data_IF_310908760189
#
_entry.id   IF_310908760189
#
_cell.length_a   1.000
_cell.length_b   1.000
_cell.length_c   1.000
_cell.angle_alpha   90.00
_cell.angle_beta   90.00
_cell.angle_gamma   90.00
#
_symmetry.space_group_name_H-M   'P 1'
#
loop_
_entity.id
_entity.type
_entity.pdbx_description
1 polymer ?
#
# COMPACT_ATOMS: atom_id res chain seq x y z
N UNK A 1 -23.45 -8.15 24.38
CA UNK A 1 -22.59 -7.26 24.25
C UNK A 1 -22.38 -6.03 23.15
N UNK A 2 -22.28 -4.84 23.48
CA UNK A 2 -21.68 -3.70 22.59
C UNK A 2 -20.45 -3.56 22.63
N UNK A 3 -19.85 -3.74 21.60
CA UNK A 3 -18.43 -2.72 21.43
C UNK A 3 -18.14 -1.45 21.45
N UNK A 4 -17.27 -0.73 21.29
CA UNK A 4 -16.81 0.27 21.16
C UNK A 4 -16.91 0.87 19.93
N UNK A 5 -15.64 -0.13 19.26
CA UNK A 5 -15.97 -0.35 17.53
C UNK A 5 -15.16 -1.48 17.28
N UNK A 6 -16.27 -2.27 15.68
CA UNK A 6 -15.88 -3.38 15.08
C UNK A 6 -14.90 -2.69 14.04
N UNK A 7 -13.91 -3.15 13.85
CA UNK A 7 -13.64 -3.64 12.54
C UNK A 7 -13.76 -4.63 11.62
N UNK A 8 -13.79 -3.62 10.15
CA UNK A 8 -13.98 -5.16 9.26
C UNK A 8 -12.75 -4.99 8.49
N UNK A 9 -12.23 -5.95 8.31
CA UNK A 9 -10.76 -6.46 7.97
C UNK A 9 -9.90 -6.55 8.98
N UNK A 10 -8.97 -7.42 8.95
CA UNK A 10 -7.70 -7.45 9.65
C UNK A 10 -6.54 -7.57 8.53
N UNK A 11 -6.25 -6.59 7.56
CA UNK A 11 -5.50 -6.25 7.00
C UNK A 11 -4.16 -5.63 7.84
N UNK A 12 -3.34 -4.67 7.23
CA UNK A 12 -2.33 -4.02 8.05
C UNK A 12 -2.74 -3.00 8.61
N UNK A 13 -4.03 -2.30 7.48
CA UNK A 13 -4.97 -1.04 8.65
C UNK A 13 -5.92 -1.29 9.45
N UNK A 14 -6.36 -2.58 9.19
CA UNK A 14 -7.48 -2.94 10.11
C UNK A 14 -6.71 -3.78 11.88
N UNK A 15 -5.84 -4.25 11.78
CA UNK A 15 -5.17 -5.20 12.90
C UNK A 15 -4.19 -4.02 13.69
N UNK A 16 -3.68 -2.43 12.68
CA UNK A 16 -3.24 -1.54 13.64
C UNK A 16 -4.39 -0.82 14.38
N UNK A 17 -5.43 -0.78 13.33
CA UNK A 17 -6.52 0.06 14.36
C UNK A 17 -7.18 -0.75 15.87
N UNK A 18 -7.40 -2.00 15.18
CA UNK A 18 -8.24 -2.85 16.45
C UNK A 18 -6.74 -2.98 17.94
N UNK A 19 -5.52 -2.98 17.35
CA UNK A 19 -4.55 -2.72 18.39
C UNK A 19 -4.23 -1.42 18.90
N UNK A 20 -4.49 -0.60 18.41
CA UNK A 20 -4.29 1.25 18.87
C UNK A 20 -5.62 1.53 19.19
N UNK A 21 -6.84 0.67 19.07
CA UNK A 21 -7.95 0.90 20.50
C UNK A 21 -7.92 0.07 21.20
N UNK A 22 -7.42 -1.10 21.30
CA UNK A 22 -7.60 -1.74 22.68
C UNK A 22 -6.11 -1.26 23.52
N UNK A 23 -5.26 -0.43 22.98
CA UNK A 23 -4.39 -0.15 24.27
C UNK A 23 -4.80 1.43 24.45
N UNK A 24 -5.69 1.85 24.17
CA UNK A 24 -6.56 2.65 24.59
C UNK A 24 -8.44 2.10 25.59
N UNK A 25 -7.79 1.13 25.90
CA UNK A 25 -8.64 0.27 26.68
C UNK A 25 -10.18 0.50 26.39
N UNK A 26 -10.43 0.20 24.84
CA UNK A 26 -11.26 -0.05 23.75
C UNK A 26 -11.88 -1.22 23.87
N UNK A 27 -13.28 -1.70 24.09
CA UNK A 27 -13.87 -2.47 23.93
C UNK A 27 -14.05 -2.80 22.29
N UNK A 28 -13.05 -3.64 21.74
CA UNK A 28 -12.86 -3.79 20.24
C UNK A 28 -13.15 -5.22 19.85
N UNK A 29 -13.52 -5.23 18.59
CA UNK A 29 -13.97 -6.82 17.62
C UNK A 29 -12.90 -6.41 16.70
N UNK A 30 -12.06 -7.48 15.60
CA UNK A 30 -12.21 -7.46 14.25
C UNK A 30 -12.48 -8.28 13.61
N UNK A 31 -13.05 -8.30 12.51
CA UNK A 31 -13.57 -9.42 11.85
C UNK A 31 -12.52 -9.77 10.38
N UNK A 32 -11.81 -10.92 10.29
CA UNK A 32 -11.11 -10.83 9.13
C UNK A 32 -11.48 -12.22 8.42
N UNK A 33 -11.21 -12.70 7.47
CA UNK A 33 -11.35 -13.50 6.22
C UNK A 33 -10.80 -15.17 6.68
N UNK A 34 -9.42 -14.93 7.21
CA UNK A 34 -8.75 -16.08 7.16
C UNK A 34 -8.19 -16.99 5.74
N UNK A 35 -6.75 -16.93 6.21
CA UNK A 35 -6.15 -17.89 5.23
C UNK A 35 -5.92 -17.27 3.04
N UNK A 36 -6.78 -15.88 3.34
CA UNK A 36 -6.14 -15.22 2.54
C UNK A 36 -5.27 -14.21 1.96
N UNK A 37 -4.10 -14.86 1.52
CA UNK A 37 -2.98 -14.28 1.32
C UNK A 37 -3.72 -12.61 0.20
N UNK A 38 -3.44 -11.76 0.62
CA UNK A 38 -2.90 -10.53 -0.19
C UNK A 38 -2.02 -10.15 -1.09
N UNK A 39 -2.25 -10.39 -2.44
CA UNK A 39 -1.47 -9.80 -3.46
C UNK A 39 -0.53 -8.73 -3.23
N UNK A 40 0.81 -8.72 -3.04
CA UNK A 40 1.59 -7.78 -2.51
C UNK A 40 3.43 -8.04 -3.07
N UNK A 41 3.41 -7.04 -3.69
CA UNK A 41 5.39 -6.81 -3.41
C UNK A 41 5.83 -7.02 -2.96
N UNK A 42 5.20 -6.83 -1.49
CA UNK A 42 5.60 -7.42 -0.02
C UNK A 42 7.38 -6.19 0.52
N UNK A 43 7.43 -5.27 0.06
CA UNK A 43 8.22 -4.33 -0.03
C UNK A 43 7.99 -3.14 0.96
N UNK A 44 8.45 -2.91 2.38
CA UNK A 44 8.20 -2.00 3.14
C UNK A 44 9.31 -1.41 3.84
N UNK A 45 9.29 0.00 3.90
CA UNK A 45 10.39 1.00 4.18
C UNK A 45 11.06 0.97 5.31
N UNK A 46 12.39 1.24 5.28
CA UNK A 46 12.70 1.57 6.80
C UNK A 46 11.93 2.07 7.47
N UNK A 47 11.20 3.48 7.85
CA UNK A 47 10.57 3.77 8.58
C UNK A 47 9.20 3.04 8.89
N UNK A 48 8.87 1.96 8.38
CA UNK A 48 7.53 1.34 8.74
C UNK A 48 7.78 0.48 9.83
N UNK A 49 9.60 -0.23 9.15
CA UNK A 49 9.68 -1.23 10.23
C UNK A 49 10.36 -0.56 11.73
N UNK A 50 10.34 1.05 11.51
CA UNK A 50 11.02 1.52 12.88
C UNK A 50 9.67 2.09 13.15
N UNK A 51 8.66 2.48 12.74
CA UNK A 51 7.26 2.89 13.56
C UNK A 51 6.35 2.16 14.25
N UNK A 52 6.12 0.92 13.27
CA UNK A 52 5.76 -0.42 14.12
C UNK A 52 6.37 -1.24 14.77
N UNK A 53 7.40 -0.85 15.04
CA UNK A 53 8.30 -2.24 15.71
C UNK A 53 8.34 -3.65 15.05
N UNK A 54 8.75 -3.39 13.68
CA UNK A 54 8.17 -5.16 13.16
C UNK A 54 9.64 -5.50 13.13
N UNK A 55 9.30 -6.73 14.10
CA UNK A 55 10.80 -7.64 14.23
C UNK A 55 11.26 -8.70 12.64
N UNK A 56 12.52 -8.31 12.92
CA UNK A 56 13.73 -8.70 12.31
C UNK A 56 12.90 -10.35 11.46
N UNK A 57 12.26 -11.23 12.43
CA UNK A 57 11.59 -12.20 12.24
C UNK A 57 10.62 -12.47 11.31
N UNK A 58 10.19 -10.83 11.08
CA UNK A 58 9.02 -11.21 9.80
C UNK A 58 9.91 -10.59 8.68
N UNK A 59 11.11 -10.14 8.11
CA UNK A 59 11.54 -9.63 7.18
C UNK A 59 12.39 -11.07 6.49
N UNK A 60 12.50 -11.16 5.41
CA UNK A 60 12.63 -11.96 4.29
C UNK A 60 13.14 -12.05 3.95
N UNK A 61 13.84 -10.65 3.56
CA UNK A 61 15.44 -10.40 2.27
C UNK A 61 15.11 -9.06 2.96
N UNK A 62 16.26 -8.35 2.75
CA UNK A 62 17.04 -7.07 3.15
C UNK A 62 17.90 -6.49 2.17
N UNK A 63 17.09 -5.26 1.43
CA UNK A 63 17.04 -4.66 0.37
C UNK A 63 18.09 -3.91 -0.03
N UNK A 64 19.59 -4.04 -0.06
CA UNK A 64 20.17 -2.78 -0.56
C UNK A 64 20.16 -1.67 -1.09
N UNK A 65 19.56 -2.28 -2.60
CA UNK A 65 19.55 -1.45 -4.07
C UNK A 65 18.12 -1.60 -4.77
N UNK A 66 18.32 -0.43 -5.23
CA UNK A 66 17.09 -0.32 -6.21
C UNK A 66 17.76 -0.75 -7.61
N UNK A 67 17.19 -0.81 -8.63
CA UNK A 67 17.37 -0.92 -9.97
C UNK A 67 16.21 -0.35 -10.75
N UNK A 68 16.48 0.88 -11.22
CA UNK A 68 15.64 1.21 -12.18
C UNK A 68 15.87 1.21 -13.41
N UNK A 69 15.05 0.39 -14.45
CA UNK A 69 15.49 -0.12 -15.98
C UNK A 69 14.58 0.74 -16.38
N UNK A 70 15.22 1.28 -18.01
CA UNK A 70 14.07 2.07 -18.81
C UNK A 70 14.13 1.01 -19.93
N UNK A 71 13.06 1.53 -20.96
CA UNK A 71 12.62 0.80 -21.68
C UNK A 71 13.76 0.51 -22.91
N UNK A 72 15.16 1.04 -22.65
CA UNK A 72 16.40 1.02 -23.84
C UNK A 72 17.19 -0.03 -22.86
N UNK A 73 16.46 -0.73 -21.98
CA UNK A 73 17.56 -1.42 -21.09
C UNK A 73 18.81 -1.02 -19.97
N UNK A 74 18.85 0.71 -20.47
CA UNK A 74 19.71 1.38 -19.45
C UNK A 74 19.52 1.26 -17.91
N UNK A 75 19.93 0.79 -17.52
CA UNK A 75 20.29 0.84 -15.70
C UNK A 75 20.68 1.51 -14.81
N UNK A 76 20.32 1.93 -13.79
CA UNK A 76 20.54 3.06 -12.54
C UNK A 76 20.68 2.84 -11.48
N UNK A 77 21.06 2.29 -10.92
CA UNK A 77 21.41 1.24 -9.45
C UNK A 77 21.54 3.18 -8.44
N UNK A 78 20.59 2.44 -7.52
CA UNK A 78 20.78 3.52 -6.44
C UNK A 78 20.53 2.84 -5.12
N UNK A 79 21.51 2.78 -4.22
CA UNK A 79 22.02 2.54 -2.74
C UNK A 79 21.18 2.66 -1.71
N UNK A 80 20.92 1.98 -0.99
CA UNK A 80 19.46 2.43 0.25
C UNK A 80 20.25 2.71 0.95
N UNK A 81 21.05 4.43 1.46
CA UNK A 81 21.80 4.38 2.40
C UNK A 81 21.00 4.31 3.66
N UNK A 82 21.98 4.31 5.11
CA UNK A 82 21.50 4.01 6.26
C UNK A 82 20.43 3.42 6.91
N UNK A 83 20.02 2.16 6.18
CA UNK A 83 18.98 0.54 6.22
C UNK A 83 18.96 0.40 4.67
N UNK A 84 17.88 -0.23 5.22
CA UNK A 84 17.04 -1.79 3.86
C UNK A 84 15.43 -1.39 3.86
N UNK A 85 15.32 -1.53 2.38
CA UNK A 85 13.79 -2.03 2.41
C UNK A 85 13.32 -3.59 2.81
N UNK A 86 12.70 -3.43 3.65
CA UNK A 86 12.28 -4.77 4.24
C UNK A 86 11.58 -5.43 3.25
N UNK A 87 12.03 -7.38 3.13
CA UNK A 87 10.68 -7.92 1.75
C UNK A 87 9.86 -8.75 3.10
N UNK A 88 8.41 -8.63 3.09
CA UNK A 88 8.06 -9.11 3.70
C UNK A 88 6.53 -10.28 3.23
N UNK A 89 6.80 -11.49 3.59
CA UNK A 89 5.38 -13.00 3.34
C UNK A 89 4.34 -12.38 3.99
N UNK A 90 2.89 -11.62 2.93
CA UNK A 90 1.65 -11.23 3.75
C UNK A 90 0.66 -12.10 4.35
N UNK A 91 0.92 -13.32 3.99
CA UNK A 91 0.86 -14.27 5.06
C UNK A 91 1.18 -14.41 6.50
N UNK A 92 2.53 -14.25 6.60
CA UNK A 92 2.86 -14.17 7.66
C UNK A 92 2.76 -12.85 8.38
N UNK A 93 2.83 -12.10 7.70
CA UNK A 93 2.96 -10.67 8.36
C UNK A 93 1.44 -10.10 8.65
N UNK A 94 0.65 -10.08 8.07
CA UNK A 94 -0.49 -9.57 8.15
C UNK A 94 -1.06 -10.85 9.50
N UNK A 95 -0.31 -12.16 9.66
CA UNK A 95 -1.41 -12.81 10.89
C UNK A 95 -0.16 -12.42 12.21
N UNK A 96 0.85 -12.14 12.01
CA UNK A 96 1.62 -11.39 13.40
C UNK A 96 1.10 -10.25 13.36
N UNK A 97 0.45 -9.12 12.42
CA UNK A 97 -0.16 -8.05 13.13
C UNK A 97 -1.34 -8.12 13.46
N UNK A 98 -2.33 -9.20 12.90
CA UNK A 98 -3.38 -9.92 13.76
C UNK A 98 -3.32 -10.25 15.56
N UNK A 99 -2.68 -11.10 15.59
CA UNK A 99 -2.40 -11.82 16.51
C UNK A 99 -1.64 -10.57 17.66
N UNK A 100 -0.79 -9.63 17.23
CA UNK A 100 -0.48 -8.52 17.69
C UNK A 100 -1.74 -7.97 18.46
N UNK A 101 -2.55 -7.02 17.91
CA UNK A 101 -3.65 -6.87 17.65
C UNK A 101 -4.32 -7.71 18.76
N UNK A 102 -4.72 -8.76 18.75
CA UNK A 102 -5.10 -9.64 19.63
C UNK A 102 -4.49 -9.87 21.00
N UNK A 103 -3.28 -9.72 20.79
CA UNK A 103 -2.39 -10.26 22.44
C UNK A 103 -2.65 -8.97 23.02
N UNK A 104 -3.18 -7.46 22.26
CA UNK A 104 -3.43 -6.44 23.30
C UNK A 104 -5.10 -5.96 23.71
N UNK A 105 -5.81 -7.05 23.67
CA UNK A 105 -7.34 -7.21 23.76
C UNK A 105 -8.16 -7.12 22.90
N UNK A 106 -7.92 -7.01 21.43
CA UNK A 106 -8.66 -7.13 20.16
C UNK A 106 -9.50 -8.23 19.93
N UNK A 107 -10.37 -8.60 20.39
CA UNK A 107 -11.66 -9.81 20.34
C UNK A 107 -11.62 -10.59 18.45
N UNK A 108 -10.92 -11.40 17.82
CA UNK A 108 -10.55 -11.60 16.87
C UNK A 108 -11.66 -12.30 16.46
N UNK A 109 -12.33 -12.46 15.25
CA UNK A 109 -13.55 -13.16 14.74
C UNK A 109 -13.05 -13.44 13.09
N UNK A 110 -13.69 -14.58 12.91
CA UNK A 110 -13.13 -15.05 11.33
C UNK A 110 -14.39 -15.57 10.76
N UNK A 111 -14.28 -14.48 9.70
CA UNK A 111 -15.76 -14.58 8.83
C UNK A 111 -15.70 -13.27 7.59
N UNK A 112 -16.64 -13.48 6.61
CA UNK A 112 -16.96 -12.52 5.86
C UNK A 112 -18.07 -11.82 5.75
N UNK A 113 -17.93 -9.91 5.64
CA UNK A 113 -18.58 -9.19 5.94
C UNK A 113 -19.40 -9.55 4.65
N UNK A 114 -20.96 -8.69 5.41
CA UNK A 114 -21.98 -8.72 4.39
C UNK A 114 -23.09 -7.71 4.80
N UNK A 115 -23.29 -7.28 5.77
CA UNK A 115 -23.65 -5.64 5.87
C UNK A 115 -23.67 -4.82 6.91
N UNK A 116 -24.05 -3.46 6.86
CA UNK A 116 -24.45 -2.83 8.15
C UNK A 116 -25.32 -2.69 8.61
N UNK A 117 -26.40 -2.76 9.26
CA UNK A 117 -27.61 -2.01 9.85
C UNK A 117 -27.30 -1.46 10.72
N UNK A 118 -28.35 0.03 10.58
CA UNK A 118 -28.69 0.82 11.81
C UNK A 118 -29.93 1.04 12.58
N UNK A 119 -29.72 1.02 14.16
CA UNK A 119 -31.24 0.76 14.51
C UNK A 119 -31.83 1.95 15.10
N UNK A 120 -33.19 2.65 13.99
CA UNK A 120 -33.53 3.86 14.52
C UNK A 120 -33.39 4.16 16.30
N UNK A 121 -33.27 5.38 16.75
CA UNK A 121 -33.03 5.85 18.10
C UNK A 121 -31.98 5.27 19.25
N UNK A 122 -31.17 4.14 18.10
CA UNK A 122 -29.99 4.26 19.18
C UNK A 122 -28.62 4.49 18.41
N UNK A 123 -27.47 4.77 18.85
CA UNK A 123 -26.07 5.13 18.95
C UNK A 123 -25.71 3.95 18.65
N UNK A 124 -26.22 3.00 18.06
CA UNK A 124 -25.76 1.55 17.57
C UNK A 124 -25.55 0.87 16.43
N UNK A 125 -24.71 0.67 15.88
CA UNK A 125 -24.73 0.09 14.83
C UNK A 125 -24.32 -2.05 14.95
N UNK A 126 -25.23 -2.24 13.87
CA UNK A 126 -25.21 -4.45 13.98
C UNK A 126 -24.48 -4.28 12.59
N UNK A 127 -22.99 -4.97 12.68
CA UNK A 127 -22.53 -5.52 11.62
C UNK A 127 -22.64 -6.65 11.41
N UNK A 128 -22.69 -7.74 10.57
CA UNK A 128 -23.70 -8.88 10.41
C UNK A 128 -22.23 -9.38 9.77
N UNK A 129 -21.90 -10.58 9.76
CA UNK A 129 -20.69 -11.59 9.23
C UNK A 129 -21.58 -12.58 8.69
N UNK A 130 -20.77 -13.22 7.94
CA UNK A 130 -20.86 -14.77 7.72
C UNK A 130 -19.83 -15.99 8.77
N UNK A 131 -19.85 -16.47 9.78
CA UNK A 131 -18.72 -16.90 10.21
C UNK A 131 -18.34 -18.29 9.42
N UNK A 132 -16.50 -18.21 9.11
CA UNK A 132 -16.04 -19.28 8.84
C UNK A 132 -16.31 -20.61 8.95
N UNK A 133 -16.28 -20.83 10.27
CA UNK A 133 -16.74 -21.66 11.10
C UNK A 133 -17.71 -22.66 11.21
N UNK A 134 -19.01 -22.10 11.96
CA UNK A 134 -20.38 -22.63 12.03
C UNK A 134 -21.10 -22.30 10.31
N UNK A 135 -20.71 -21.21 9.81
CA UNK A 135 -21.34 -20.70 8.61
C UNK A 135 -22.37 -20.49 8.73
N UNK A 136 -22.77 -19.83 9.76
CA UNK A 136 -24.04 -18.66 10.00
C UNK A 136 -23.65 -17.75 10.26
N UNK A 137 -24.95 -16.47 9.93
CA UNK A 137 -24.80 -15.31 9.92
C UNK A 137 -24.54 -15.12 11.32
N UNK A 138 -23.62 -14.34 12.09
CA UNK A 138 -23.59 -13.66 13.34
C UNK A 138 -23.60 -11.95 13.34
N UNK A 139 -24.29 -11.45 14.14
CA UNK A 139 -24.54 -10.32 14.48
C UNK A 139 -23.28 -9.81 15.52
N UNK A 140 -23.01 -8.50 15.54
CA UNK A 140 -22.23 -7.83 16.70
C UNK A 140 -22.72 -6.51 16.47
N UNK A 141 -22.71 -5.82 17.99
CA UNK A 141 -22.74 -4.52 17.89
C UNK A 141 -22.11 -3.59 18.58
N UNK A 142 -22.23 -2.56 17.94
CA UNK A 142 -20.95 -1.11 18.16
C UNK A 142 -21.84 -0.12 18.14
N UNK A 143 -20.38 0.84 18.79
CA UNK A 143 -20.97 2.18 18.82
C UNK A 143 -20.00 2.69 17.35
N UNK A 144 -19.07 2.19 17.10
CA UNK A 144 -18.73 2.77 15.72
C UNK A 144 -17.99 1.53 14.80
N UNK A 145 -17.66 1.90 13.38
CA UNK A 145 -17.29 0.93 12.39
C UNK A 145 -15.87 1.92 11.91
N UNK A 146 -14.98 0.93 11.64
CA UNK A 146 -13.84 1.38 10.99
C UNK A 146 -14.09 0.36 9.73
N UNK A 147 -14.05 0.77 8.70
CA UNK A 147 -13.73 0.14 7.22
C UNK A 147 -12.42 0.02 6.76
N UNK A 148 -11.74 -1.12 6.78
CA UNK A 148 -10.50 -1.68 6.54
C UNK A 148 -10.01 -3.02 5.70
N UNK A 149 -11.74 -2.98 4.74
CA UNK A 149 -11.54 -4.65 4.02
C UNK A 149 -10.87 -3.95 2.78
N UNK A 150 -10.05 -2.96 2.44
CA UNK A 150 -8.86 -3.17 1.61
C UNK A 150 -9.80 -2.71 -0.03
N UNK A 151 -8.79 -2.74 -0.62
CA UNK A 151 -9.46 -2.28 -2.25
C UNK A 151 -10.51 -2.17 -2.99
N UNK A 152 -11.19 -3.35 -2.58
CA UNK A 152 -12.67 -3.73 -3.28
C UNK A 152 -13.49 -3.71 -1.76
N UNK A 153 -13.21 -2.27 -0.98
CA UNK A 153 -14.15 -2.31 -0.32
C UNK A 153 -15.95 -2.48 -0.47
N UNK A 154 -16.37 -3.63 0.47
CA UNK A 154 -17.44 -3.55 0.79
C UNK A 154 -18.56 -2.29 1.19
N UNK A 155 -17.55 -2.14 2.37
CA UNK A 155 -18.09 -0.85 3.30
C UNK A 155 -18.00 0.41 2.61
N UNK A 156 -16.85 0.63 1.90
CA UNK A 156 -16.67 1.66 1.00
C UNK A 156 -17.93 1.84 0.16
N UNK A 157 -17.86 0.79 -0.48
CA UNK A 157 -18.92 0.80 -1.34
C UNK A 157 -20.60 0.82 -1.59
N UNK A 158 -20.92 0.22 0.02
CA UNK A 158 -22.26 0.34 0.32
C UNK A 158 -22.23 2.06 1.91
N UNK A 159 -21.28 2.46 1.86
CA UNK A 159 -21.59 3.61 3.06
C UNK A 159 -20.75 4.84 2.88
N UNK A 160 -20.15 4.62 1.63
CA UNK A 160 -19.57 6.14 1.51
C UNK A 160 -19.71 6.68 -0.21
N UNK A 161 -20.08 8.24 -0.37
CA UNK A 161 -19.58 8.69 -1.48
C UNK A 161 -18.61 8.49 -2.71
N UNK A 162 -18.76 8.05 -3.49
CA UNK A 162 -17.34 7.62 -4.35
C UNK A 162 -16.64 5.97 -3.84
N UNK A 163 -17.42 5.82 -3.32
CA UNK A 163 -16.45 3.99 -3.11
C UNK A 163 -16.50 3.38 -4.04
N UNK A 164 -17.37 3.44 -4.68
CA UNK A 164 -17.83 2.84 -5.77
C UNK A 164 -16.90 3.34 -7.82
N UNK A 165 -16.19 4.26 -7.40
CA UNK A 165 -15.64 5.03 -8.16
C UNK A 165 -13.96 5.12 -8.10
N UNK A 166 -13.97 4.52 -7.20
CA UNK A 166 -12.30 5.04 -6.79
C UNK A 166 -11.55 4.04 -8.17
N UNK A 167 -10.58 4.94 -8.95
CA UNK A 167 -9.18 4.47 -9.60
C UNK A 167 -8.62 3.35 -9.53
N UNK A 168 -8.18 2.48 -10.12
CA UNK A 168 -7.49 1.88 -9.96
C UNK A 168 -6.52 1.02 -11.10
N UNK A 169 -5.13 0.74 -10.37
CA UNK A 169 -4.31 -0.31 -11.40
C UNK A 169 -4.49 -1.27 -10.73
N UNK A 170 -4.42 -2.43 -11.96
CA UNK A 170 -4.67 -3.61 -11.53
C UNK A 170 -3.17 -4.17 -11.49
N UNK A 171 -2.80 -5.14 -10.43
CA UNK A 171 -1.33 -5.44 -10.64
C UNK A 171 -1.70 -6.87 -10.71
N UNK A 172 -0.86 -7.57 -11.79
CA UNK A 172 -0.69 -9.35 -11.92
C UNK A 172 0.69 -9.59 -11.12
N UNK A 173 0.96 -10.59 -10.20
CA UNK A 173 2.54 -10.90 -10.25
C UNK A 173 2.94 -12.80 -10.16
N UNK A 174 3.36 -13.06 -10.76
CA UNK A 174 3.73 -14.66 -10.00
C UNK A 174 5.23 -14.29 -9.15
N UNK A 175 4.94 -15.79 -7.77
CA UNK A 175 5.55 -15.67 -6.70
C UNK A 175 6.67 -16.80 -7.55
N UNK A 176 7.67 -16.98 -7.79
CA UNK A 176 8.96 -18.09 -8.22
C UNK A 176 9.70 -18.54 -7.37
N UNK A 177 10.08 -19.42 -7.76
CA UNK A 177 11.64 -19.80 -6.72
C UNK A 177 12.91 -19.00 -7.30
N UNK A 178 13.32 -18.94 -6.05
CA UNK A 178 14.57 -17.97 -5.91
C UNK A 178 15.52 -18.46 -6.99
N UNK A 179 16.14 -18.02 -8.15
CA UNK A 179 17.08 -19.07 -8.71
C UNK A 179 18.57 -18.95 -7.62
N UNK A 180 19.29 -20.13 -8.34
CA UNK A 180 20.79 -20.33 -7.52
C UNK A 180 22.21 -19.42 -8.33
N UNK A 181 21.43 -18.87 -8.77
CA UNK A 181 22.89 -17.58 -9.36
C UNK A 181 22.22 -16.72 -10.74
N UNK A 182 23.02 -16.48 -11.65
CA UNK A 182 22.55 -16.14 -12.80
C UNK A 182 23.02 -14.55 -12.35
N UNK A 183 22.32 -13.68 -13.56
CA UNK A 183 22.52 -12.58 -13.09
C UNK A 183 21.36 -11.70 -12.08
N UNK A 184 20.27 -13.03 -11.42
CA UNK A 184 19.58 -12.41 -9.87
C UNK A 184 20.40 -11.74 -8.87
N UNK A 185 19.79 -11.02 -7.94
CA UNK A 185 20.91 -10.19 -7.15
C UNK A 185 19.70 -10.14 -5.74
N UNK A 186 19.85 -11.13 -5.05
CA UNK A 186 18.78 -11.15 -3.65
C UNK A 186 18.91 -10.01 -2.30
N UNK A 187 19.76 -9.05 -2.81
CA UNK A 187 19.97 -7.57 -2.30
C UNK A 187 19.53 -6.96 -2.94
N UNK A 188 18.70 -6.86 -4.08
CA UNK A 188 18.60 -5.97 -5.07
C UNK A 188 16.57 -6.20 -5.84
N UNK A 189 16.21 -4.83 -5.96
CA UNK A 189 14.94 -4.65 -6.12
C UNK A 189 14.74 -4.21 -7.62
N UNK A 190 14.47 -4.99 -8.60
CA UNK A 190 14.34 -4.52 -9.82
C UNK A 190 13.40 -3.75 -10.18
N UNK A 191 13.02 -2.30 -10.81
CA UNK A 191 11.89 -1.97 -11.53
C UNK A 191 11.86 -1.17 -12.48
N UNK A 192 11.11 -2.03 -13.47
CA UNK A 192 11.13 -1.93 -14.70
C UNK A 192 10.20 -0.81 -15.49
N UNK A 193 10.88 0.40 -15.99
CA UNK A 193 9.99 1.32 -16.93
C UNK A 193 9.81 1.21 -18.38
N UNK A 194 9.02 0.34 -18.41
CA UNK A 194 8.68 0.46 -20.46
C UNK A 194 7.01 -0.18 -20.46
N UNK A 195 7.01 0.67 -21.90
CA UNK A 195 5.42 0.73 -21.83
C UNK A 195 4.95 -0.68 -22.59
N UNK A 196 5.85 -1.41 -23.07
CA UNK A 196 5.72 -2.93 -23.38
C UNK A 196 5.14 -3.90 -22.24
N UNK A 197 5.72 -3.58 -21.16
CA UNK A 197 5.70 -4.25 -19.98
C UNK A 197 4.39 -3.72 -18.82
N UNK A 198 4.08 -1.95 -19.12
CA UNK A 198 3.27 -1.29 -18.50
C UNK A 198 2.88 0.28 -19.27
N UNK A 199 1.93 0.36 -19.79
CA UNK A 199 1.65 1.59 -20.11
C UNK A 199 1.56 2.71 -19.03
N UNK A 200 0.85 2.76 -18.11
CA UNK A 200 0.88 3.53 -16.88
C UNK A 200 1.36 3.38 -15.76
N UNK A 201 2.07 2.34 -16.06
CA UNK A 201 2.60 2.23 -14.41
C UNK A 201 3.69 1.81 -14.64
N UNK A 202 4.67 0.40 -14.21
CA UNK A 202 6.11 -0.33 -13.82
C UNK A 202 5.71 -1.92 -13.77
N UNK A 203 6.68 -2.45 -14.04
CA UNK A 203 7.27 -3.65 -13.50
C UNK A 203 8.14 -3.96 -12.56
N UNK A 204 8.34 -5.32 -11.97
CA UNK A 204 9.03 -5.18 -10.79
C UNK A 204 9.39 -6.95 -11.08
N UNK A 205 10.79 -7.15 -10.11
CA UNK A 205 11.35 -8.04 -9.89
C UNK A 205 11.52 -8.04 -8.60
N UNK A 206 11.16 -8.65 -7.78
CA UNK A 206 11.57 -8.20 -5.95
C UNK A 206 12.15 -9.62 -5.39
N UNK A 207 12.85 -9.82 -4.75
CA UNK A 207 13.70 -10.95 -4.38
C UNK A 207 12.68 -10.65 -2.46
N UNK A 208 12.33 -12.07 -2.48
CA UNK A 208 12.02 -12.85 -0.86
C UNK A 208 12.61 -13.64 -0.60
N UNK A 209 13.90 -13.82 -0.83
CA UNK A 209 14.40 -15.10 0.00
C UNK A 209 14.53 -16.46 -1.35
N UNK A 210 13.60 -17.19 -0.44
CA UNK A 210 14.06 -18.09 -1.05
C UNK A 210 12.46 -18.52 -2.31
N UNK A 211 11.85 -17.05 -2.62
CA UNK A 211 11.26 -17.00 -3.57
C UNK A 211 11.44 -15.56 -4.17
N UNK A 212 11.07 -15.20 -5.13
CA UNK A 212 10.81 -13.77 -6.05
C UNK A 212 9.30 -13.62 -6.51
N UNK A 213 9.11 -12.92 -5.93
CA UNK A 213 8.09 -11.80 -6.98
C UNK A 213 7.96 -11.14 -8.35
N UNK A 214 7.48 -11.53 -9.45
CA UNK A 214 7.95 -10.84 -10.68
C UNK A 214 6.59 -10.62 -11.34
N UNK A 215 6.16 -9.38 -11.49
CA UNK A 215 5.05 -9.11 -12.16
C UNK A 215 5.26 -7.52 -12.17
N UNK A 216 3.80 -6.88 -12.87
CA UNK A 216 3.60 -5.60 -13.01
C UNK A 216 1.99 -4.80 -12.64
N UNK A 217 2.07 -3.71 -12.97
CA UNK A 217 0.30 -2.92 -13.07
C UNK A 217 0.20 -2.11 -14.21
N UNK A 218 -0.90 -2.24 -14.56
CA UNK A 218 -1.53 -1.30 -15.39
C UNK A 218 -2.93 -0.63 -14.75
N UNK A 219 -3.09 0.51 -15.09
CA UNK A 219 -4.71 1.03 -15.28
C UNK A 219 -5.56 0.76 -16.30
N UNK A 220 -5.10 -0.08 -17.39
CA UNK A 220 -5.43 0.13 -19.14
C UNK A 220 -6.18 -1.53 -19.07
N UNK A 221 -7.28 -1.14 -19.46
CA UNK A 221 -8.51 -2.20 -19.73
C UNK A 221 -7.96 -2.94 -20.88
N UNK A 222 -8.04 -3.99 -21.15
CA UNK A 222 -7.77 -5.24 -21.70
C UNK A 222 -6.16 -5.33 -22.17
N UNK A 223 -5.30 -4.98 -21.40
CA UNK A 223 -3.87 -5.05 -21.27
C UNK A 223 -3.60 -6.52 -20.97
N UNK A 224 -2.34 -6.95 -21.72
CA UNK A 224 -2.44 -8.73 -21.22
C UNK A 224 -1.38 -8.63 -20.05
N UNK A 225 -1.93 -8.78 -18.73
CA UNK A 225 -0.67 -8.79 -17.76
C UNK A 225 0.25 -10.18 -17.79
N UNK A 226 -0.70 -11.45 -18.63
CA UNK A 226 0.49 -12.73 -18.18
C UNK A 226 1.54 -12.41 -18.91
N UNK A 227 1.08 -12.02 -20.24
CA UNK A 227 2.38 -11.88 -21.16
C UNK A 227 3.20 -11.07 -21.26
N UNK A 228 3.01 -9.60 -20.62
CA UNK A 228 3.80 -8.85 -19.60
C UNK A 228 4.92 -9.46 -18.61
N UNK A 229 3.91 -10.01 -17.94
CA UNK A 229 4.78 -10.69 -17.12
C UNK A 229 5.47 -11.66 -17.29
N UNK A 230 5.77 -12.55 -18.56
CA UNK A 230 6.29 -14.10 -18.97
C UNK A 230 7.14 -12.83 -19.94
N UNK A 231 7.62 -11.56 -20.37
CA UNK A 231 8.75 -11.04 -20.55
C UNK A 231 9.16 -10.17 -19.77
N UNK A 232 9.17 -9.70 -19.10
CA UNK A 232 9.89 -9.53 -17.20
C UNK A 232 10.73 -10.82 -17.11
N UNK A 233 9.81 -12.07 -16.81
CA UNK A 233 11.12 -13.03 -16.86
C UNK A 233 12.23 -13.41 -16.88
N UNK A 234 11.55 -13.21 -18.85
CA UNK A 234 12.68 -13.61 -19.80
C UNK A 234 13.76 -13.12 -20.00
N UNK A 235 13.41 -11.72 -19.74
CA UNK A 235 14.44 -10.11 -19.96
C UNK A 235 15.40 -10.30 -18.84
N UNK A 236 15.18 -10.58 -17.31
CA UNK A 236 15.29 -10.81 -16.18
C UNK A 236 15.68 -12.36 -16.11
N UNK A 237 16.10 -13.10 -16.88
CA UNK A 237 16.60 -14.49 -17.02
C UNK A 237 15.91 -15.40 -15.80
N UNK A 238 14.83 -15.43 -15.73
CA UNK A 238 13.79 -16.15 -14.89
C UNK A 238 12.66 -16.86 -15.48
N UNK A 239 12.79 -16.70 -16.91
CA UNK A 239 11.72 -17.51 -17.22
C UNK A 239 11.70 -19.13 -16.71
N UNK A 240 12.78 -19.79 -16.59
CA UNK A 240 12.90 -21.67 -16.63
C UNK A 240 12.70 -21.42 -14.59
N UNK A 241 12.49 -20.47 -14.00
CA UNK A 241 12.34 -20.54 -12.71
C UNK A 241 10.34 -21.06 -12.12
N UNK A 242 10.65 -21.76 -11.57
CA UNK A 242 9.02 -22.53 -10.88
C UNK A 242 8.55 -21.55 -10.43
N UNK A 243 6.88 -21.82 -10.94
CA UNK A 243 6.19 -21.04 -10.44
C UNK A 243 5.50 -21.62 -9.40
N UNK A 244 5.42 -20.54 -8.13
CA UNK A 244 4.53 -21.26 -7.13
C UNK A 244 3.51 -20.84 -7.19
N UNK A 245 2.87 -19.49 -7.22
CA UNK A 245 1.93 -18.71 -7.15
C UNK A 245 1.58 -17.74 -8.03
N UNK A 246 0.38 -17.70 -8.88
CA UNK A 246 -0.28 -16.35 -9.62
C UNK A 246 -1.06 -15.70 -8.68
N UNK A 247 -1.11 -14.42 -8.61
CA UNK A 247 -2.02 -13.50 -8.00
C UNK A 247 -2.15 -12.43 -8.58
N UNK A 248 -3.04 -11.45 -8.30
CA UNK A 248 -4.03 -10.16 -9.31
C UNK A 248 -4.73 -9.45 -7.99
N UNK A 249 -4.50 -8.05 -8.22
CA UNK A 249 -5.18 -7.10 -7.22
C UNK A 249 -5.38 -5.58 -7.84
N UNK A 250 -6.22 -5.39 -7.47
CA UNK A 250 -6.36 -3.72 -7.47
C UNK A 250 -5.48 -2.76 -6.61
N UNK A 251 -4.80 -1.76 -6.82
CA UNK A 251 -4.68 -0.90 -6.42
C UNK A 251 -4.89 0.49 -6.44
N UNK A 252 -5.58 0.93 -5.09
CA UNK A 252 -6.35 2.01 -5.36
C UNK A 252 -5.20 3.07 -5.11
N UNK A 253 -5.18 3.92 -6.40
CA UNK A 253 -4.37 5.70 -6.52
C UNK A 253 -4.77 6.67 -6.17
N UNK A 254 -6.21 6.60 -5.45
CA UNK A 254 -6.74 8.24 -5.14
C UNK A 254 -7.58 8.30 -3.81
N UNK A 255 -7.02 8.62 -2.90
CA UNK A 255 -7.67 8.94 -1.29
C UNK A 255 -8.94 9.72 -1.71
N UNK A 256 -10.28 9.01 -1.02
CA UNK A 256 -11.66 9.38 -1.12
C UNK A 256 -11.89 10.44 -0.48
N UNK A 257 -12.14 11.61 -1.24
CA UNK A 257 -12.95 13.14 -0.59
C UNK A 257 -13.21 12.81 1.03
N UNK A 258 -13.97 11.74 1.44
CA UNK A 258 -14.32 11.57 2.56
C UNK A 258 -14.37 10.62 3.20
N UNK A 259 -13.38 10.05 4.74
CA UNK A 259 -13.52 8.87 4.66
C UNK A 259 -14.53 8.44 5.50
N UNK A 260 -15.17 9.17 6.42
CA UNK A 260 -16.38 9.13 7.41
C UNK A 260 -17.61 9.33 6.81
N UNK A 261 -18.49 8.90 7.64
CA UNK A 261 -20.08 9.32 7.25
C UNK A 261 -20.49 10.38 7.88
N UNK A 262 -20.23 10.67 8.92
CA UNK A 262 -20.25 11.94 10.11
C UNK A 262 -21.29 11.46 11.49
N UNK A 263 -21.13 9.99 11.26
CA UNK A 263 -22.17 9.28 12.33
C UNK A 263 -21.53 8.12 12.74
N UNK A 264 -21.13 7.18 12.27
CA UNK A 264 -20.47 6.09 13.16
C UNK A 264 -19.65 5.16 12.36
N UNK A 265 -19.44 5.53 11.23
CA UNK A 265 -18.39 5.00 10.33
C UNK A 265 -16.94 5.47 10.03
N UNK A 266 -16.13 5.07 9.72
CA UNK A 266 -14.90 5.41 9.21
C UNK A 266 -14.07 4.59 8.38
N UNK A 267 -13.47 4.89 7.43
CA UNK A 267 -12.33 4.37 6.41
C UNK A 267 -11.34 4.30 6.70
N UNK A 268 -10.64 3.06 6.79
CA UNK A 268 -8.88 3.16 6.52
C UNK A 268 -8.12 2.24 5.54
N UNK A 269 -6.72 3.02 5.38
CA UNK A 269 -6.16 1.69 4.52
C UNK A 269 -6.76 1.75 3.05
N UNK A 270 -6.44 1.33 2.20
CA UNK A 270 -6.91 0.72 0.87
C UNK A 270 -8.08 0.83 0.61
N UNK A 271 -9.40 0.88 1.92
CA UNK A 271 -10.82 1.27 1.90
C UNK A 271 -11.04 3.17 1.60
N UNK A 272 -10.10 3.33 1.91
CA UNK A 272 -10.11 4.68 1.66
C UNK A 272 -9.51 5.35 0.75
N UNK A 273 -8.84 4.46 -0.20
CA UNK A 273 -7.89 4.56 -1.55
C UNK A 273 -6.58 5.17 -1.34
N UNK A 274 -5.73 4.82 0.22
CA UNK A 274 -4.37 5.38 0.16
C UNK A 274 -3.63 4.51 -0.18
N UNK A 275 -3.33 4.36 -1.51
CA UNK A 275 -1.90 3.74 -2.02
C UNK A 275 -1.09 5.08 -2.62
N UNK A 276 0.07 5.13 -2.23
CA UNK A 276 1.35 5.94 -3.17
C UNK A 276 0.94 5.57 -4.57
N UNK A 277 0.69 7.00 -5.50
CA UNK A 277 0.47 7.35 -6.68
C UNK A 277 1.77 6.38 -7.43
N UNK A 278 2.55 6.43 -7.74
CA UNK A 278 3.57 6.39 -8.60
C UNK A 278 4.74 4.73 -8.29
N UNK A 279 3.90 4.63 -6.77
CA UNK A 279 5.08 3.46 -6.29
C UNK A 279 4.40 2.35 -5.90
N UNK A 280 3.10 2.66 -6.17
CA UNK A 280 1.86 1.42 -5.82
C UNK A 280 2.21 0.88 -4.11
N UNK A 281 2.89 1.53 -3.19
CA UNK A 281 3.25 1.35 -1.56
C UNK A 281 2.23 1.89 -1.11
N UNK A 282 1.80 0.84 -0.55
CA UNK A 282 0.50 0.84 0.34
C UNK A 282 0.64 0.25 1.64
N UNK A 283 1.05 -1.02 2.41
CA UNK A 283 1.49 -1.13 3.42
C UNK A 283 1.63 0.19 4.53
N UNK A 284 2.51 0.96 4.10
CA UNK A 284 3.06 1.81 5.80
C UNK A 284 1.69 3.01 5.54
N UNK A 285 0.98 3.10 4.50
CA UNK A 285 -0.11 4.37 4.34
C UNK A 285 -1.27 3.23 5.18
N UNK A 286 -1.75 1.84 5.00
CA UNK A 286 -2.70 1.52 5.36
C UNK A 286 -2.46 1.48 6.94
N UNK A 287 -1.16 0.83 7.54
CA UNK A 287 -0.89 0.75 9.37
C UNK A 287 -1.15 2.42 9.55
N UNK A 288 -0.94 3.47 8.99
CA UNK A 288 -0.83 5.04 9.87
C UNK A 288 -2.50 5.21 9.27
N UNK A 289 -3.18 4.78 8.30
CA UNK A 289 -4.70 4.98 8.15
C UNK A 289 -5.29 4.64 9.13
N UNK A 290 -4.91 3.04 9.40
CA UNK A 290 -5.63 2.11 11.06
C UNK A 290 -5.36 3.40 12.46
N UNK A 291 -3.97 3.80 12.51
CA UNK A 291 -3.88 4.62 13.79
C UNK A 291 -4.54 5.92 13.48
N UNK A 292 -4.93 6.38 12.32
CA UNK A 292 -5.85 7.99 12.40
C UNK A 292 -7.34 7.88 12.93
N UNK A 293 -7.77 6.20 12.11
CA UNK A 293 -9.12 5.78 12.12
C UNK A 293 -9.59 5.80 13.67
N UNK A 294 -8.51 4.51 13.83
CA UNK A 294 -8.70 4.99 15.93
C UNK A 294 -8.37 6.01 16.36
N UNK A 295 -7.46 6.68 16.55
CA UNK A 295 -7.34 8.15 16.65
C UNK A 295 -8.80 8.55 16.73
N UNK A 296 -9.27 9.04 15.71
CA UNK A 296 -10.31 9.38 15.11
C UNK A 296 -11.86 8.45 16.53
N UNK A 297 -11.75 7.39 16.31
CA UNK A 297 -12.78 6.89 17.11
C UNK A 297 -12.56 7.27 18.25
N UNK A 298 -11.37 7.26 19.14
CA UNK A 298 -11.09 7.01 20.59
C UNK A 298 -11.73 8.70 20.99
N UNK A 299 -11.49 9.81 20.03
CA UNK A 299 -11.64 11.12 20.40
C UNK A 299 -13.18 11.43 20.24
N UNK A 300 -14.05 10.58 19.43
CA UNK A 300 -15.31 10.14 19.21
C UNK A 300 -15.94 9.69 20.90
N UNK A 301 -15.26 8.78 21.07
CA UNK A 301 -15.87 7.78 22.48
C UNK A 301 -15.61 8.79 23.19
N UNK A 302 -14.44 9.34 23.71
CA UNK A 302 -13.92 10.24 24.88
C UNK A 302 -14.71 11.39 24.73
N UNK A 303 -15.38 12.71 23.84
CA UNK A 303 -15.65 13.37 23.96
C UNK A 303 -17.61 13.57 23.35
N UNK A 304 -17.86 12.27 23.23
CA UNK A 304 -19.15 12.09 22.62
C UNK A 304 -19.60 12.59 21.77
N UNK A 305 -18.89 12.59 20.99
CA UNK A 305 -19.22 13.59 19.53
C UNK A 305 -18.55 12.62 18.31
N UNK A 306 -19.67 12.44 17.27
CA UNK A 306 -18.90 11.45 15.58
C UNK A 306 -18.63 12.45 14.85
N UNK A 307 -18.46 14.10 15.07
CA UNK A 307 -17.75 14.64 14.06
C UNK A 307 -16.04 14.66 14.36
N UNK A 308 -15.69 14.12 15.23
CA UNK A 308 -14.15 13.84 15.32
C UNK A 308 -13.44 12.55 14.12
N UNK A 309 -15.15 12.01 13.94
CA UNK A 309 -14.31 11.23 12.67
C UNK A 309 -13.33 11.43 11.50
N UNK A 310 -13.96 12.80 11.38
CA UNK A 310 -13.21 13.80 10.09
C UNK A 310 -12.23 13.77 10.35
N UNK A 311 -11.07 13.45 11.46
CA UNK A 311 -9.88 13.38 12.08
C UNK A 311 -9.01 12.59 11.66
N UNK A 312 -9.28 11.53 10.87
CA UNK A 312 -8.70 10.16 10.73
C UNK A 312 -8.33 11.00 9.23
N UNK A 313 -8.99 11.31 8.01
CA UNK A 313 -8.32 11.87 7.16
C UNK A 313 -8.13 13.00 7.24
N UNK A 314 -7.89 13.80 7.98
CA UNK A 314 -7.70 15.01 7.91
C UNK A 314 -5.92 14.94 8.43
N UNK A 315 -5.96 14.73 9.76
CA UNK A 315 -4.54 14.41 10.63
C UNK A 315 -3.24 13.64 9.30
N UNK A 316 -4.35 12.69 8.60
CA UNK A 316 -4.09 11.91 7.23
C UNK A 316 -2.95 12.83 6.27
N UNK A 317 -4.01 13.38 5.48
CA UNK A 317 -3.79 14.37 4.95
C UNK A 317 -2.77 15.68 4.94
N UNK A 318 -3.11 16.13 6.67
CA UNK A 318 -1.83 17.34 7.05
C UNK A 318 -0.17 16.79 6.30
N UNK A 319 -0.12 15.44 7.09
CA UNK A 319 1.41 14.65 7.29
C UNK A 319 1.46 14.43 5.68
N UNK A 320 0.69 13.56 4.80
CA UNK A 320 1.19 12.65 3.46
C UNK A 320 0.59 13.45 2.16
N UNK A 321 -0.80 14.92 2.51
CA UNK A 321 -1.27 15.49 1.14
C UNK A 321 -0.10 15.44 -0.13
N UNK A 322 1.16 16.61 0.50
CA UNK A 322 2.19 16.77 -0.76
C UNK A 322 2.89 16.02 -1.05
N UNK A 323 3.17 14.65 -0.41
CA UNK A 323 3.93 13.43 -1.25
C UNK A 323 2.58 12.99 -1.89
N UNK A 324 1.88 12.12 -1.94
CA UNK A 324 1.22 11.95 -2.76
C UNK A 324 0.71 12.80 -4.26
N UNK A 325 0.68 14.12 -3.49
CA UNK A 325 0.64 15.08 -5.17
C UNK A 325 1.25 14.94 -6.04
N UNK A 326 2.56 15.08 -4.94
CA UNK A 326 4.11 14.74 -5.60
C UNK A 326 4.34 13.78 -6.84
N UNK A 327 4.35 12.83 -5.97
CA UNK A 327 4.17 11.60 -6.79
C UNK A 327 3.37 11.13 -7.80
N UNK A 328 1.60 11.80 -7.50
CA UNK A 328 0.79 11.44 -8.67
C UNK A 328 1.12 12.74 -9.40
N UNK A 329 2.01 13.60 -9.65
CA UNK A 329 2.46 14.74 -10.43
C UNK A 329 3.67 13.72 -11.65
N UNK A 330 4.71 12.97 -10.96
CA UNK A 330 5.65 12.61 -11.16
C UNK A 330 4.98 11.27 -12.00
N UNK A 331 3.77 10.45 -11.68
CA UNK A 331 3.23 9.35 -12.46
C UNK A 331 3.06 10.30 -13.79
N UNK A 332 2.04 10.89 -13.85
CA UNK A 332 1.47 12.01 -14.67
C UNK A 332 2.70 12.12 -16.10
N UNK A 333 3.66 13.16 -15.29
CA UNK A 333 4.61 13.83 -16.55
C UNK A 333 5.62 12.24 -17.02
N UNK A 334 6.11 11.18 -16.14
CA UNK A 334 6.72 10.07 -16.92
C UNK A 334 6.50 8.81 -17.44
N UNK A 335 5.14 8.86 -16.80
CA UNK A 335 4.94 6.98 -17.06
C UNK A 335 4.16 7.22 -18.43
N UNK A 336 3.33 8.20 -19.13
CA UNK A 336 2.97 8.26 -20.21
C UNK A 336 3.27 7.74 -21.73
N UNK A 337 5.09 7.72 -21.67
CA UNK A 337 5.75 7.32 -23.00
C UNK A 337 6.95 6.63 -23.12
N UNK A 338 7.95 6.23 -23.62
CA UNK A 338 8.95 5.26 -23.45
C UNK A 338 9.74 6.27 -23.63
N UNK A 339 9.79 7.74 -24.09
CA UNK A 339 10.80 9.00 -24.51
C UNK A 339 10.95 8.98 -22.93
N UNK A 340 9.69 9.36 -21.84
CA UNK A 340 9.52 10.15 -20.81
C UNK A 340 9.94 8.88 -19.78
N UNK A 341 10.16 7.72 -20.19
CA UNK A 341 10.55 6.77 -18.74
C UNK A 341 11.86 6.64 -19.00
N UNK A 342 12.13 6.74 -20.35
CA UNK A 342 14.29 7.18 -20.43
C UNK A 342 14.31 8.28 -19.65
N UNK A 343 14.06 9.07 -19.94
CA UNK A 343 14.35 10.86 -18.83
C UNK A 343 14.17 10.44 -17.86
N UNK A 344 12.98 9.84 -17.38
CA UNK A 344 12.42 9.27 -15.99
C UNK A 344 14.06 8.33 -15.21
N UNK A 345 14.33 7.39 -16.03
CA UNK A 345 15.53 6.70 -15.47
C UNK A 345 17.06 7.62 -15.55
N UNK A 346 16.87 8.08 -16.50
CA UNK A 346 18.38 8.89 -17.10
C UNK A 346 18.18 9.68 -15.98
N UNK A 347 17.51 10.51 -14.72
CA UNK A 347 17.26 11.43 -14.17
C UNK A 347 17.63 11.13 -12.28
N UNK A 348 17.71 9.49 -12.82
CA UNK A 348 17.91 9.01 -11.10
C UNK A 348 19.33 8.35 -11.43
N UNK A 349 20.47 8.84 -12.60
CA UNK A 349 21.64 9.33 -11.91
C UNK A 349 21.85 10.11 -11.56
N UNK A 350 21.32 11.59 -10.81
CA UNK A 350 21.97 12.29 -10.65
C UNK A 350 21.52 12.37 -8.57
N UNK A 351 22.91 12.01 -7.94
CA UNK A 351 22.56 11.94 -7.20
C UNK A 351 22.09 12.82 -5.72
N UNK A 352 21.50 14.17 -6.20
CA UNK A 352 20.83 14.72 -5.51
C UNK A 352 19.11 14.39 -5.80
N UNK A 353 19.09 14.30 -7.46
CA UNK A 353 17.47 13.39 -7.65
C UNK A 353 17.29 11.80 -6.64
N UNK A 354 18.00 11.48 -6.74
CA UNK A 354 18.49 9.68 -6.05
C UNK A 354 18.49 10.08 -4.25
N UNK A 355 19.07 10.98 -3.39
CA UNK A 355 18.43 11.13 -2.21
C UNK A 355 17.17 11.63 -1.71
N UNK A 356 16.88 12.64 -2.84
CA UNK A 356 15.35 13.33 -2.56
C UNK A 356 14.16 12.68 -2.75
N UNK A 357 14.43 11.68 -3.65
CA UNK A 357 13.17 11.11 -4.37
C UNK A 357 13.56 9.83 -3.55
N UNK A 358 14.36 9.34 -2.75
CA UNK A 358 15.17 8.24 -2.36
C UNK A 358 14.11 8.00 -0.65
N UNK A 359 14.96 9.57 -0.03
CA UNK A 359 14.45 9.66 1.10
C UNK A 359 13.29 10.09 0.88
N UNK A 360 12.66 11.02 0.04
CA UNK A 360 10.75 10.90 0.27
C UNK A 360 10.30 9.43 0.40
N UNK A 361 10.47 8.48 -0.11
CA UNK A 361 9.72 7.28 -0.40
C UNK A 361 10.32 6.53 1.45
N UNK A 362 12.06 6.46 1.31
CA UNK A 362 12.23 5.74 2.43
C UNK A 362 11.17 6.79 4.25
N UNK A 363 11.75 7.74 4.16
CA UNK A 363 10.96 8.61 5.59
C UNK A 363 9.78 9.33 5.10
N UNK A 364 9.51 8.82 4.39
CA UNK A 364 7.70 9.54 3.90
C UNK A 364 7.91 10.90 3.78
N UNK A 365 8.92 11.78 3.96
CA UNK A 365 8.79 13.32 3.84
C UNK A 365 9.57 13.96 2.97
N UNK A 366 8.97 15.11 2.61
CA UNK A 366 9.89 15.59 1.49
C UNK A 366 11.01 16.47 2.08
N UNK A 367 12.27 16.04 1.52
CA UNK A 367 13.31 16.65 2.02
C UNK A 367 13.44 18.49 2.33
N UNK A 368 12.91 19.41 3.05
CA UNK A 368 12.49 20.57 2.95
C UNK A 368 13.88 21.06 2.90
N UNK A 369 15.06 20.56 3.64
CA UNK A 369 16.32 21.44 3.94
C UNK A 369 17.68 21.84 2.86
N UNK A 370 16.78 21.99 1.88
CA UNK A 370 17.35 22.50 0.70
C UNK A 370 16.81 22.53 -0.57
N UNK A 371 16.51 23.88 -0.21
CA UNK A 371 15.25 24.66 -1.38
C UNK A 371 16.09 24.83 -2.89
N UNK A 372 17.60 25.28 -2.74
CA UNK A 372 18.51 25.09 -3.68
C UNK A 372 18.24 23.74 -4.90
N UNK A 373 18.14 22.55 -3.81
CA UNK A 373 18.10 21.12 -4.72
C UNK A 373 16.97 20.91 -5.00
N UNK A 374 15.91 21.46 -4.23
CA UNK A 374 14.42 21.16 -4.62
C UNK A 374 14.71 22.49 -6.30
N UNK A 375 14.77 23.82 -6.43
CA UNK A 375 14.76 24.20 -7.44
C UNK A 375 15.90 23.62 -8.84
N UNK A 376 17.18 22.97 -8.23
CA UNK A 376 17.75 22.53 -9.14
C UNK A 376 16.90 21.68 -10.23
N UNK A 377 16.35 20.29 -9.33
CA UNK A 377 15.69 19.23 -9.94
C UNK A 377 14.36 19.94 -10.66
N UNK A 378 13.70 20.92 -9.57
CA UNK A 378 12.35 21.49 -10.78
C UNK A 378 13.33 21.75 -12.42
N UNK A 379 14.60 22.55 -12.30
CA UNK A 379 14.69 23.30 -13.37
C UNK A 379 15.18 21.91 -13.97
N UNK A 380 15.89 20.90 -13.71
CA UNK A 380 16.56 19.93 -14.31
C UNK A 380 14.53 19.07 -15.22
N UNK A 381 14.09 19.13 -14.21
CA UNK A 381 12.52 18.32 -14.78
C UNK A 381 12.14 19.39 -15.77
N UNK A 382 11.76 20.39 -15.90
CA UNK A 382 11.56 21.25 -16.71
C UNK A 382 12.46 21.16 -18.20
N UNK A 383 13.72 21.18 -18.02
CA UNK A 383 14.70 21.36 -18.97
C UNK A 383 14.36 19.76 -19.96
N UNK A 384 14.52 18.70 -19.05
CA UNK A 384 13.99 17.60 -19.54
C UNK A 384 12.72 17.06 -19.74
N UNK A 385 11.79 17.46 -19.55
CA UNK A 385 10.37 17.71 -20.23
C UNK A 385 10.12 18.29 -21.24
N UNK A 386 10.92 19.79 -21.22
CA UNK A 386 10.78 20.45 -22.46
C UNK A 386 12.28 19.93 -23.86
N UNK A 387 12.43 18.71 -23.54
CA UNK A 387 13.63 18.55 -24.73
C UNK A 387 14.65 18.88 -25.00
N UNK A 388 14.98 20.05 -23.97
CA UNK A 388 15.97 21.04 -23.63
C UNK A 388 17.19 20.21 -24.04
N UNK A 389 17.53 19.38 -22.69
CA UNK A 389 18.40 18.62 -22.28
C UNK A 389 18.36 17.08 -22.64
N UNK A 390 19.00 16.95 -23.85
CA UNK A 390 19.17 15.32 -24.47
C UNK A 390 20.03 14.35 -23.35
N UNK A 391 18.97 13.09 -22.86
CA UNK A 391 19.62 12.19 -22.35
C UNK A 391 20.60 11.97 -22.93
N UNK A 392 22.49 12.51 -22.09
CA UNK A 392 23.52 11.78 -22.55
C UNK A 392 23.96 10.90 -22.79
N UNK A 393 24.11 10.04 -23.76
CA UNK A 393 24.25 8.32 -24.29
C UNK A 393 25.32 7.72 -23.37
#
# INVERSE_FOLDING_TARGET
>A
MIYDAIIIGGGPSGATAAMELALQNRKVAFIDREGRIKPCGGAVPPRLIRDFNIPDSQIVAKIKTARMISPTSRTVDIPIENGYVGMVERENFDEFLRNRASNKGAKRFTGTFLRIERIAEKDIVSVFFKDKKSRKEIELKSRFVIGADGARSDVARSEMPGGKTIPYVIAYHEIIEAPKGGVYDPDRCDVIYDGRISPDFYGWGFPHGKSASVGMGTGKNGFDLKEATAKIRESSGLDKCNTIRKEGAPIPLKPLDNWDNGKDLVLAGDAAGVVAPSSGEGIYYAMIGGQEAAYAVNECIKYKNPKFLKLARKRFMSEHKTVFRVLEAMQNAYYKSDDRRERFVSLCKDEDVQRLTFESYMNKKLVTKKPTAHLKIMIKNLLHLTGLIRATT
#
